data_IF_788307240766
#
_entry.id   IF_788307240766
#
_cell.length_a   1.000
_cell.length_b   1.000
_cell.length_c   1.000
_cell.angle_alpha   90.00
_cell.angle_beta   90.00
_cell.angle_gamma   90.00
#
_symmetry.space_group_name_H-M   'P 1'
#
loop_
_entity.id
_entity.type
_entity.pdbx_description
1 polymer ?
#
# COMPACT_ATOMS: atom_id res chain seq x y z
N UNK A 1 23.05 5.37 -16.74
CA UNK A 1 21.93 5.70 -15.77
C UNK A 1 22.18 4.60 -14.72
N UNK A 2 22.15 5.43 -13.83
CA UNK A 2 22.33 4.80 -12.35
C UNK A 2 20.57 4.42 -11.61
N UNK A 3 20.29 3.32 -11.15
CA UNK A 3 19.45 3.30 -10.04
C UNK A 3 19.60 2.75 -8.75
N UNK A 4 18.66 3.47 -8.11
CA UNK A 4 19.44 4.37 -6.91
C UNK A 4 17.70 4.20 -5.55
N UNK A 5 17.80 3.65 -4.43
CA UNK A 5 16.99 3.86 -3.33
C UNK A 5 17.92 4.12 -2.00
N UNK A 6 17.01 5.42 -1.63
CA UNK A 6 17.59 6.72 -0.63
C UNK A 6 16.24 5.74 0.59
N UNK A 7 17.17 5.16 1.47
CA UNK A 7 16.59 4.91 2.86
C UNK A 7 16.66 6.08 3.94
N UNK A 8 14.92 6.67 3.94
CA UNK A 8 15.05 7.95 4.45
C UNK A 8 13.71 7.83 5.97
N UNK A 9 13.22 6.92 6.44
CA UNK A 9 12.13 6.29 7.37
C UNK A 9 11.62 8.13 7.92
N UNK A 10 12.90 8.78 7.98
CA UNK A 10 12.41 10.41 8.69
C UNK A 10 11.83 11.16 8.43
N UNK A 11 11.74 10.97 7.21
CA UNK A 11 11.09 12.04 6.05
C UNK A 11 9.88 11.38 5.69
N UNK A 12 9.12 10.66 6.55
CA UNK A 12 8.06 9.84 6.28
C UNK A 12 7.17 10.26 7.82
N UNK A 13 8.09 11.07 8.49
CA UNK A 13 7.45 11.24 9.88
C UNK A 13 6.76 10.34 10.21
N UNK A 14 5.28 10.32 10.75
CA UNK A 14 4.61 9.12 11.91
C UNK A 14 3.85 8.13 11.16
N UNK A 15 4.07 8.10 9.48
CA UNK A 15 3.85 7.28 8.73
C UNK A 15 5.33 6.85 8.11
N UNK A 16 6.19 6.59 8.43
CA UNK A 16 6.95 6.07 8.53
C UNK A 16 7.06 4.35 8.28
N UNK A 17 7.88 3.68 7.56
CA UNK A 17 7.15 2.44 7.01
C UNK A 17 7.31 0.96 7.95
N UNK A 18 6.09 0.91 8.16
CA UNK A 18 5.88 -0.24 9.47
C UNK A 18 6.94 -1.07 9.50
N UNK A 19 6.78 -2.36 10.49
CA UNK A 19 7.55 -3.75 10.08
C UNK A 19 7.53 -4.93 9.25
N UNK A 20 6.36 -5.12 8.55
CA UNK A 20 5.61 -5.48 7.49
C UNK A 20 6.48 -5.37 6.49
N UNK A 21 5.88 -3.67 6.07
CA UNK A 21 6.50 -3.10 5.07
C UNK A 21 7.69 -2.89 4.93
N UNK A 22 8.89 -2.44 5.85
CA UNK A 22 10.07 -2.64 5.57
C UNK A 22 10.91 -4.66 6.08
N UNK A 23 10.13 -5.70 5.82
CA UNK A 23 10.46 -6.81 5.56
C UNK A 23 9.73 -6.83 3.84
N UNK A 24 9.07 -6.68 3.63
CA UNK A 24 8.89 -6.17 2.04
C UNK A 24 9.44 -5.61 0.80
N UNK A 25 9.82 -4.36 1.66
CA UNK A 25 10.90 -4.01 0.86
C UNK A 25 12.40 -4.03 0.78
N UNK A 26 12.88 -4.65 2.02
CA UNK A 26 14.02 -5.39 1.78
C UNK A 26 14.18 -6.94 0.78
N UNK A 27 13.37 -7.70 0.56
CA UNK A 27 12.79 -8.48 -0.52
C UNK A 27 12.79 -7.98 -1.67
N UNK A 28 12.06 -7.12 -1.85
CA UNK A 28 12.18 -6.14 -3.11
C UNK A 28 13.39 -5.84 -4.12
N UNK A 29 13.97 -5.01 -3.05
CA UNK A 29 15.41 -4.64 -3.31
C UNK A 29 16.03 -5.43 -3.72
N UNK A 30 16.18 -6.71 -2.82
CA UNK A 30 17.11 -8.05 -3.02
C UNK A 30 16.47 -8.54 -4.46
N UNK A 31 14.97 -8.66 -4.79
CA UNK A 31 14.72 -8.96 -6.35
C UNK A 31 15.26 -7.60 -7.37
N UNK A 32 15.17 -6.74 -6.96
CA UNK A 32 15.20 -5.63 -8.14
C UNK A 32 16.99 -5.37 -8.27
N UNK A 33 18.13 -5.87 -7.11
CA UNK A 33 19.58 -5.79 -7.47
C UNK A 33 19.64 -6.70 -8.55
N UNK A 34 19.02 -7.87 -8.17
CA UNK A 34 19.27 -9.42 -9.21
C UNK A 34 18.70 -8.92 -10.73
N UNK A 35 17.90 -8.43 -10.38
CA UNK A 35 17.11 -7.99 -12.12
C UNK A 35 18.19 -7.36 -12.68
N UNK A 36 18.94 -5.99 -11.72
CA UNK A 36 19.44 -5.30 -12.92
C UNK A 36 20.91 -5.97 -12.77
N UNK A 37 21.35 -7.00 -12.14
CA UNK A 37 22.65 -7.36 -12.11
C UNK A 37 22.82 -8.18 -13.48
N UNK A 38 21.79 -8.64 -13.59
CA UNK A 38 21.09 -9.42 -14.76
C UNK A 38 21.60 -9.12 -16.29
N UNK A 39 20.97 -7.66 -16.34
CA UNK A 39 20.84 -7.06 -17.13
C UNK A 39 22.15 -5.91 -17.42
N UNK A 40 23.45 -6.28 -16.58
CA UNK A 40 24.21 -5.39 -16.37
C UNK A 40 24.86 -4.24 -15.97
N UNK A 41 23.43 -3.94 -14.73
CA UNK A 41 23.64 -2.61 -13.74
C UNK A 41 23.85 -3.09 -12.38
N UNK A 42 23.47 -2.44 -11.65
CA UNK A 42 23.92 -2.70 -9.95
C UNK A 42 22.54 -1.45 -9.49
N UNK A 43 21.82 -1.58 -8.20
CA UNK A 43 21.18 -0.61 -7.51
C UNK A 43 21.99 -0.37 -6.66
N UNK A 44 22.14 1.38 -6.09
CA UNK A 44 22.56 2.20 -5.68
C UNK A 44 21.84 2.16 -4.23
N UNK A 45 22.43 1.68 -3.15
CA UNK A 45 21.50 1.30 -2.06
C UNK A 45 22.50 2.84 -0.95
N UNK A 46 21.26 3.77 -0.30
CA UNK A 46 21.99 4.89 0.52
C UNK A 46 21.28 5.06 2.07
N UNK A 47 21.57 4.78 2.87
CA UNK A 47 20.86 5.42 4.46
C UNK A 47 21.00 7.23 4.20
N UNK A 48 19.73 7.60 4.13
CA UNK A 48 19.73 9.22 4.96
C UNK A 48 20.25 9.69 6.17
N UNK A 49 20.81 10.66 6.50
CA UNK A 49 21.11 11.32 7.89
C UNK A 49 19.96 11.39 8.03
N UNK A 50 19.73 11.59 9.88
CA UNK A 50 18.73 12.10 10.20
C UNK A 50 19.19 13.77 10.35
N UNK A 51 17.30 14.82 9.62
CA UNK A 51 17.76 16.27 9.52
C UNK A 51 16.58 16.69 9.82
N UNK A 52 16.45 17.65 10.86
CA UNK A 52 15.80 18.42 11.84
C UNK A 52 14.84 19.04 10.48
N UNK A 53 15.12 19.14 8.78
CA UNK A 53 14.47 19.74 7.80
C UNK A 53 13.49 18.77 6.95
N UNK A 54 12.27 18.52 7.07
CA UNK A 54 11.37 18.34 6.21
C UNK A 54 12.20 17.18 4.64
N UNK A 55 12.72 16.07 4.71
CA UNK A 55 13.27 15.86 3.18
C UNK A 55 14.73 16.10 3.31
N UNK A 56 15.10 16.34 4.11
CA UNK A 56 16.74 17.18 4.38
C UNK A 56 17.42 15.97 3.65
N UNK A 57 17.04 14.80 4.60
CA UNK A 57 18.21 13.40 4.52
C UNK A 57 18.27 12.94 3.44
N UNK A 58 16.96 13.22 2.24
CA UNK A 58 17.46 12.81 0.69
C UNK A 58 18.03 13.48 0.48
N UNK A 59 17.34 14.53 0.76
CA UNK A 59 18.63 15.98 -0.30
C UNK A 59 19.84 16.07 -0.44
N UNK A 60 20.26 15.84 0.72
CA UNK A 60 21.42 15.13 1.34
C UNK A 60 22.28 14.34 0.42
N UNK A 61 21.84 12.86 0.49
CA UNK A 61 22.18 11.93 -0.44
C UNK A 61 21.84 11.96 -1.81
N UNK A 62 20.86 12.93 -2.40
CA UNK A 62 20.77 13.50 -3.60
C UNK A 62 22.17 14.43 -3.96
N UNK A 63 22.41 15.25 -3.42
CA UNK A 63 23.34 15.97 -3.54
C UNK A 63 24.72 15.16 -3.73
N UNK A 64 25.18 14.43 -2.72
CA UNK A 64 26.53 13.69 -2.40
C UNK A 64 26.37 12.77 -3.83
N UNK A 65 25.35 12.28 -4.11
CA UNK A 65 25.53 10.89 -5.68
C UNK A 65 25.58 12.01 -6.83
N UNK A 66 25.02 13.36 -6.83
CA UNK A 66 25.13 14.42 -8.18
C UNK A 66 26.51 14.35 -8.26
N UNK A 67 27.42 14.95 -7.28
CA UNK A 67 28.96 14.83 -7.10
C UNK A 67 29.98 14.02 -7.50
N UNK A 68 29.50 12.79 -6.75
CA UNK A 68 30.12 11.35 -7.07
C UNK A 68 29.89 10.84 -8.74
N UNK A 69 28.95 11.07 -9.43
CA UNK A 69 28.45 11.02 -10.53
C UNK A 69 28.99 11.91 -12.08
N UNK A 70 28.56 13.15 -11.08
CA UNK A 70 28.55 13.88 -12.22
C UNK A 70 27.11 14.33 -13.15
N UNK A 71 26.40 13.38 -12.62
CA UNK A 71 25.03 13.39 -13.43
C UNK A 71 24.26 14.68 -13.17
N UNK A 72 23.75 15.33 -14.49
CA UNK A 72 23.24 16.74 -14.69
C UNK A 72 21.60 16.58 -14.40
N UNK A 73 20.57 15.27 -14.34
CA UNK A 73 19.66 15.06 -14.04
C UNK A 73 18.80 13.88 -12.62
N UNK A 74 17.90 14.26 -12.79
CA UNK A 74 16.96 13.20 -11.52
C UNK A 74 15.96 13.11 -11.98
N UNK A 75 15.69 11.66 -11.56
CA UNK A 75 14.11 11.51 -12.42
C UNK A 75 13.74 10.41 -11.31
N UNK A 76 12.14 10.34 -11.12
CA UNK A 76 11.81 9.58 -9.98
C UNK A 76 10.34 9.12 -9.98
N UNK A 77 9.79 8.12 -9.74
CA UNK A 77 8.27 7.75 -9.97
C UNK A 77 7.71 8.91 -8.38
N UNK A 78 6.43 9.46 -8.95
CA UNK A 78 6.03 10.44 -7.75
C UNK A 78 4.72 9.35 -6.80
N UNK A 79 5.34 10.39 -5.72
CA UNK A 79 5.10 9.56 -4.62
C UNK A 79 3.33 10.62 -4.45
N UNK A 80 2.43 10.40 -3.61
CA UNK A 80 1.34 11.10 -3.38
C UNK A 80 0.87 11.40 -2.19
N UNK A 81 1.59 11.00 -0.87
CA UNK A 81 1.60 11.09 0.09
C UNK A 81 1.27 12.38 0.92
N UNK A 82 0.74 13.47 1.34
CA UNK A 82 0.91 14.64 1.66
C UNK A 82 2.67 15.06 2.69
N UNK A 83 3.19 13.86 2.64
CA UNK A 83 4.64 14.64 3.54
C UNK A 83 5.68 14.54 2.12
N UNK A 84 5.32 13.19 1.35
CA UNK A 84 6.09 12.92 0.03
C UNK A 84 5.63 14.31 -0.92
N UNK A 85 4.60 14.22 -1.14
CA UNK A 85 4.43 15.73 -1.67
C UNK A 85 5.05 17.16 -1.55
N UNK A 86 5.32 17.50 -0.44
CA UNK A 86 5.99 18.40 0.64
C UNK A 86 7.75 18.31 0.34
N UNK A 87 8.63 17.29 0.78
CA UNK A 87 9.56 16.60 0.37
C UNK A 87 9.96 16.86 -0.91
N UNK A 88 9.46 15.77 -1.67
CA UNK A 88 9.64 15.92 -3.05
C UNK A 88 9.75 17.78 -4.33
N UNK A 89 8.83 18.42 -3.60
CA UNK A 89 8.43 19.71 -3.96
C UNK A 89 9.97 20.53 -3.14
N UNK A 90 10.08 20.61 -2.21
CA UNK A 90 11.41 21.04 -1.87
C UNK A 90 12.99 20.64 -2.85
N UNK A 91 12.99 19.13 -2.73
CA UNK A 91 14.02 18.38 -3.59
C UNK A 91 14.16 19.09 -4.56
N UNK A 92 12.61 19.18 -5.55
CA UNK A 92 12.58 19.72 -6.90
C UNK A 92 13.52 21.10 -6.92
N UNK A 93 12.75 22.02 -6.29
CA UNK A 93 13.14 23.76 -6.03
C UNK A 93 14.35 23.40 -5.92
N UNK A 94 14.69 23.19 -4.77
CA UNK A 94 16.25 23.00 -4.55
C UNK A 94 17.49 22.97 -5.55
N UNK A 95 17.35 21.82 -6.32
CA UNK A 95 17.62 20.62 -7.21
C UNK A 95 17.85 21.57 -8.52
N UNK A 96 16.39 22.17 -8.88
CA UNK A 96 16.69 22.76 -10.38
C UNK A 96 17.31 24.60 -9.66
N UNK A 97 17.23 25.01 -8.71
CA UNK A 97 18.31 25.85 -8.33
C UNK A 97 19.84 25.83 -8.56
N UNK A 98 20.13 24.84 -8.37
CA UNK A 98 21.62 24.51 -8.51
C UNK A 98 21.82 24.03 -9.99
N UNK A 99 20.58 24.06 -11.23
CA UNK A 99 20.78 23.63 -12.34
C UNK A 99 20.85 22.19 -12.58
N UNK A 100 20.51 21.43 -11.92
CA UNK A 100 20.03 19.71 -11.87
C UNK A 100 18.47 19.67 -12.64
N UNK A 101 18.57 19.16 -13.69
CA UNK A 101 17.12 18.38 -14.53
C UNK A 101 16.30 17.58 -13.75
N UNK A 102 15.36 18.17 -13.24
CA UNK A 102 14.34 17.29 -12.17
C UNK A 102 12.71 16.57 -12.72
N UNK A 103 12.19 15.87 -13.14
CA UNK A 103 11.34 15.01 -13.68
C UNK A 103 11.04 14.06 -12.87
N UNK A 104 9.53 14.09 -12.39
CA UNK A 104 8.80 13.60 -11.39
C UNK A 104 7.90 12.49 -12.40
N UNK A 105 7.60 11.02 -12.89
CA UNK A 105 6.46 10.47 -13.04
C UNK A 105 5.34 9.98 -12.66
N UNK A 106 4.20 9.96 -12.99
CA UNK A 106 3.09 8.56 -12.81
C UNK A 106 3.58 7.10 -12.99
N UNK A 107 3.70 6.78 -12.25
CA UNK A 107 4.02 5.52 -12.15
C UNK A 107 3.13 4.81 -11.74
N UNK A 108 2.80 4.94 -10.28
CA UNK A 108 1.69 4.65 -9.59
C UNK A 108 0.19 4.67 -9.74
N UNK A 109 -0.52 5.72 -10.56
CA UNK A 109 -1.45 5.70 -10.90
C UNK A 109 -2.00 5.51 -12.30
N UNK A 110 -3.40 5.10 -12.43
CA UNK A 110 -4.27 5.10 -14.04
C UNK A 110 -3.71 6.89 -14.32
N UNK A 111 -4.88 7.44 -13.74
CA UNK A 111 -4.58 8.80 -13.54
C UNK A 111 -4.33 10.33 -12.64
N UNK A 112 -3.92 10.92 -13.16
CA UNK A 112 -3.56 12.17 -11.71
C UNK A 112 -4.75 12.38 -10.96
N UNK A 113 -4.40 12.86 -9.46
CA UNK A 113 -5.52 12.99 -8.93
C UNK A 113 -6.36 14.30 -9.48
N UNK A 114 -5.45 15.19 -9.62
CA UNK A 114 -6.04 16.71 -10.03
C UNK A 114 -6.43 16.51 -11.65
N UNK A 115 -6.25 15.71 -12.25
CA UNK A 115 -7.08 15.48 -13.22
C UNK A 115 -8.62 15.33 -13.45
N UNK A 116 -8.91 14.86 -12.45
CA UNK A 116 -10.11 14.00 -12.10
C UNK A 116 -11.05 15.25 -10.96
N UNK A 117 -11.96 16.28 -11.58
CA UNK A 117 -12.98 16.56 -11.21
C UNK A 117 -14.25 16.66 -11.47
N UNK A 118 -15.20 16.70 -10.78
CA UNK A 118 -16.58 17.10 -11.03
C UNK A 118 -16.94 18.29 -11.98
N UNK A 119 -18.10 18.43 -12.64
CA UNK A 119 -18.50 19.69 -13.49
C UNK A 119 -18.48 21.06 -12.85
N UNK A 120 -18.22 21.17 -11.31
CA UNK A 120 -17.51 22.29 -11.05
C UNK A 120 -16.28 22.51 -10.59
N UNK A 121 -15.77 21.81 -10.94
CA UNK A 121 -14.16 21.81 -10.60
C UNK A 121 -13.59 21.58 -9.12
N UNK A 122 -14.66 20.87 -8.31
CA UNK A 122 -13.96 20.21 -7.41
C UNK A 122 -13.81 18.61 -7.56
N UNK A 123 -13.12 18.09 -6.11
CA UNK A 123 -12.69 16.97 -6.37
C UNK A 123 -13.87 16.03 -5.84
N UNK A 124 -13.82 14.61 -6.24
CA UNK A 124 -15.25 13.54 -6.12
C UNK A 124 -15.15 13.02 -4.82
N UNK A 125 -16.08 13.00 -3.86
CA UNK A 125 -16.19 12.17 -2.72
C UNK A 125 -17.22 11.16 -2.66
N UNK A 126 -17.29 10.32 -3.49
CA UNK A 126 -18.33 9.40 -4.12
C UNK A 126 -17.66 8.35 -5.04
N UNK A 127 -17.12 7.26 -4.95
CA UNK A 127 -16.57 6.62 -5.87
C UNK A 127 -17.66 6.11 -6.95
N UNK A 128 -18.18 5.87 -7.44
CA UNK A 128 -19.65 5.69 -8.76
C UNK A 128 -18.94 6.88 -9.57
N UNK A 129 -19.59 7.77 -9.25
CA UNK A 129 -19.25 9.11 -10.30
C UNK A 129 -17.93 9.96 -10.56
N UNK A 130 -17.06 9.56 -9.83
CA UNK A 130 -15.21 9.46 -9.99
C UNK A 130 -14.98 8.56 -10.36
N UNK A 131 -15.24 7.19 -10.01
CA UNK A 131 -14.78 5.98 -11.40
C UNK A 131 -15.25 5.95 -13.00
N UNK A 132 -16.48 6.81 -12.73
CA UNK A 132 -17.04 6.60 -14.30
C UNK A 132 -16.26 7.94 -15.18
N UNK A 133 -15.91 9.04 -14.72
CA UNK A 133 -15.23 10.07 -14.81
C UNK A 133 -13.92 9.06 -15.27
N UNK A 134 -13.56 8.79 -14.52
CA UNK A 134 -11.66 8.72 -14.45
C UNK A 134 -11.84 7.65 -16.05
N UNK A 135 -12.43 6.84 -15.55
CA UNK A 135 -12.42 5.56 -16.63
C UNK A 135 -12.59 5.80 -17.94
N UNK A 136 -13.17 6.73 -18.23
CA UNK A 136 -13.84 7.12 -19.49
C UNK A 136 -12.92 8.26 -20.37
N UNK A 137 -12.12 8.72 -19.06
CA UNK A 137 -10.99 9.23 -20.14
C UNK A 137 -9.24 8.30 -20.20
N UNK A 138 -9.73 7.24 -19.99
CA UNK A 138 -8.00 6.47 -19.73
C UNK A 138 -7.52 6.12 -21.46
N UNK A 139 -6.83 6.61 -21.80
CA UNK A 139 -6.30 6.65 -23.23
C UNK A 139 -4.63 6.12 -23.32
N UNK A 140 -4.30 5.27 -22.25
CA UNK A 140 -3.20 5.01 -21.87
C UNK A 140 -2.11 4.13 -22.65
N UNK A 141 -0.82 4.61 -23.11
CA UNK A 141 -0.25 4.54 -23.52
C UNK A 141 0.41 2.68 -23.42
N UNK A 142 0.28 1.75 -24.13
CA UNK A 142 1.00 0.66 -23.82
C UNK A 142 2.60 0.40 -23.39
N UNK A 143 2.40 -0.31 -22.06
CA UNK A 143 4.17 -0.03 -21.12
C UNK A 143 4.59 -0.59 -21.72
N UNK A 144 6.22 0.39 -21.96
CA UNK A 144 7.03 -0.33 -22.18
C UNK A 144 7.73 -1.47 -21.81
N UNK A 145 8.64 -2.27 -22.76
CA UNK A 145 9.16 -3.49 -22.20
C UNK A 145 10.52 -2.96 -21.56
N UNK A 146 11.09 -3.94 -20.60
CA UNK A 146 11.81 -3.29 -20.37
C UNK A 146 13.18 -3.75 -20.81
N UNK A 147 14.50 -2.93 -20.50
CA UNK A 147 15.33 -2.99 -21.99
C UNK A 147 16.22 -4.07 -21.45
N UNK A 148 16.45 -4.87 -22.32
CA UNK A 148 17.56 -6.43 -22.66
C UNK A 148 18.85 -5.89 -21.70
N UNK A 149 19.34 -4.62 -21.71
CA UNK A 149 20.67 -4.57 -21.67
C UNK A 149 20.72 -2.83 -20.88
N UNK A 150 21.19 -2.74 -19.56
CA UNK A 150 21.30 -1.29 -18.98
C UNK A 150 23.03 -0.78 -18.84
N UNK A 151 23.39 0.20 -19.85
CA UNK A 151 24.96 0.74 -19.43
C UNK A 151 25.46 1.02 -18.75
N UNK A 152 26.55 0.70 -18.24
CA UNK A 152 27.37 0.36 -16.68
C UNK A 152 27.64 1.86 -16.97
N UNK A 153 28.05 2.65 -15.77
CA UNK A 153 28.61 4.23 -15.81
C UNK A 153 30.14 3.54 -15.49
N UNK A 154 31.43 4.42 -16.42
CA UNK A 154 32.61 4.12 -16.04
C UNK A 154 32.99 4.14 -14.61
N UNK A 155 32.38 4.19 -13.46
CA UNK A 155 32.54 4.42 -12.30
C UNK A 155 31.32 4.40 -11.99
N UNK A 156 31.79 3.20 -10.89
CA UNK A 156 30.26 3.11 -10.07
C UNK A 156 30.03 4.22 -8.29
N UNK A 157 29.31 4.72 -8.04
CA UNK A 157 29.17 5.58 -6.40
C UNK A 157 29.44 4.29 -5.65
N UNK A 158 29.42 5.13 -4.27
CA UNK A 158 29.52 4.61 -3.24
C UNK A 158 28.41 4.08 -3.16
N UNK A 159 28.00 2.21 -2.55
CA UNK A 159 26.80 1.91 -1.86
C UNK A 159 26.73 1.35 -0.52
N UNK A 160 25.71 1.07 0.24
CA UNK A 160 26.00 0.62 1.07
C UNK A 160 25.28 -0.79 1.11
N UNK A 161 24.93 -1.96 2.03
CA UNK A 161 24.51 -2.98 1.70
C UNK A 161 22.89 -2.80 2.06
N UNK A 162 22.04 -3.81 1.84
CA UNK A 162 20.88 -4.29 1.89
C UNK A 162 20.57 -3.98 3.61
N UNK A 163 21.61 -5.18 4.64
CA UNK A 163 22.13 -5.20 5.86
C UNK A 163 21.95 -3.99 6.73
N UNK A 164 22.95 -3.07 6.03
CA UNK A 164 23.23 -1.81 6.92
C UNK A 164 21.79 -0.75 6.71
N UNK A 165 20.64 -1.15 5.77
CA UNK A 165 19.66 -0.22 6.12
C UNK A 165 18.88 -0.87 7.25
N UNK A 166 19.15 -1.99 7.66
CA UNK A 166 18.03 -2.34 9.10
C UNK A 166 16.43 -2.37 8.90
N UNK A 167 16.67 -3.08 7.13
CA UNK A 167 15.35 -2.92 7.16
C UNK A 167 14.34 -4.23 8.13
N UNK A 168 15.31 -5.41 8.08
CA UNK A 168 14.76 -6.82 8.44
C UNK A 168 14.09 -6.25 10.01
N UNK A 169 13.10 -6.59 10.44
CA UNK A 169 12.84 -6.88 12.01
C UNK A 169 14.42 -7.80 12.43
N UNK A 170 14.16 -7.45 13.59
CA UNK A 170 15.27 -7.73 15.08
C UNK A 170 14.15 -9.52 15.22
N UNK A 171 13.07 -9.39 15.34
CA UNK A 171 12.30 -10.39 15.85
C UNK A 171 11.99 -11.41 14.98
N UNK A 172 11.91 -12.73 14.59
CA UNK A 172 12.13 -13.16 13.11
C UNK A 172 10.26 -13.57 13.00
N UNK A 173 9.41 -12.75 13.17
CA UNK A 173 8.04 -13.17 13.41
C UNK A 173 7.77 -12.86 11.89
N UNK A 174 8.42 -12.40 11.07
CA UNK A 174 8.22 -12.66 8.89
C UNK A 174 8.14 -13.75 9.00
N UNK A 175 8.82 -14.93 9.57
CA UNK A 175 9.11 -16.25 8.87
C UNK A 175 8.06 -17.19 7.78
N UNK A 176 6.77 -17.01 8.62
CA UNK A 176 5.77 -17.02 7.66
C UNK A 176 5.39 -16.35 6.52
N UNK A 177 5.10 -15.10 6.61
CA UNK A 177 5.19 -13.95 5.57
C UNK A 177 6.31 -14.47 4.05
N UNK A 178 7.39 -15.17 4.76
CA UNK A 178 8.58 -15.64 3.38
C UNK A 178 8.07 -16.44 3.26
N UNK A 179 7.25 -17.36 3.57
CA UNK A 179 6.56 -18.73 3.10
C UNK A 179 5.60 -18.08 1.82
N UNK A 180 4.40 -17.74 2.55
CA UNK A 180 3.50 -17.33 1.64
C UNK A 180 3.37 -16.08 0.17
N UNK A 181 4.26 -15.13 1.00
CA UNK A 181 4.78 -14.22 -0.56
C UNK A 181 6.16 -13.98 -1.60
N UNK A 182 6.12 -14.15 -2.55
CA UNK A 182 7.11 -13.94 -3.59
C UNK A 182 7.21 -11.97 -3.99
N UNK A 183 7.89 -11.32 -3.25
CA UNK A 183 8.35 -10.33 -3.31
C UNK A 183 8.80 -9.74 -4.69
N UNK A 184 8.80 -8.84 -5.27
CA UNK A 184 8.90 -8.54 -6.72
C UNK A 184 8.41 -8.62 -8.03
N UNK A 185 9.40 -8.42 -9.36
CA UNK A 185 7.95 -7.88 -10.54
C UNK A 185 7.78 -9.58 -11.09
N UNK A 186 8.58 -10.39 -10.94
CA UNK A 186 8.03 -11.71 -11.33
C UNK A 186 6.83 -12.73 -10.37
N UNK A 187 6.73 -12.15 -8.78
CA UNK A 187 6.18 -12.36 -8.32
C UNK A 187 4.41 -12.00 -8.66
N UNK A 188 4.96 -10.62 -9.07
CA UNK A 188 3.53 -9.99 -9.51
C UNK A 188 2.73 -10.17 -10.64
N UNK A 189 3.90 -10.79 -11.58
CA UNK A 189 3.59 -11.32 -12.87
C UNK A 189 2.75 -12.65 -12.72
N UNK A 190 3.16 -13.50 -11.68
CA UNK A 190 2.69 -14.78 -11.04
C UNK A 190 1.25 -14.82 -10.42
N UNK A 191 1.38 -13.60 -9.65
CA UNK A 191 -0.25 -13.28 -9.31
C UNK A 191 -0.62 -13.16 -10.07
N UNK A 192 -0.81 -12.65 -11.01
CA UNK A 192 -1.57 -11.60 -12.00
C UNK A 192 -2.26 -13.09 -13.07
N UNK A 193 -1.21 -13.61 -13.77
CA UNK A 193 -1.49 -14.64 -14.27
C UNK A 193 -1.78 -15.86 -13.32
N UNK A 194 -2.33 -16.08 -12.76
CA UNK A 194 -2.88 -17.15 -11.68
C UNK A 194 -4.20 -16.17 -11.67
N UNK A 195 -4.43 -15.63 -10.98
CA UNK A 195 -5.81 -14.98 -10.71
C UNK A 195 -6.31 -14.95 -12.06
N UNK A 196 -6.12 -14.57 -13.47
CA UNK A 196 -6.34 -14.03 -14.58
C UNK A 196 -7.09 -15.57 -15.08
N UNK A 197 -6.04 -17.02 -14.89
CA UNK A 197 -6.88 -17.90 -15.17
C UNK A 197 -7.71 -19.20 -14.32
N UNK A 198 -7.46 -18.07 -12.79
CA UNK A 198 -8.79 -19.25 -11.92
C UNK A 198 -9.60 -18.71 -11.62
N UNK A 199 -9.71 -17.53 -11.00
CA UNK A 199 -10.51 -16.89 -10.27
C UNK A 199 -10.97 -15.50 -11.04
N UNK A 200 -10.65 -14.60 -11.65
CA UNK A 200 -11.46 -13.25 -12.32
C UNK A 200 -12.84 -13.68 -12.96
N UNK A 201 -13.04 -14.27 -13.47
CA UNK A 201 -14.70 -14.99 -13.94
C UNK A 201 -15.64 -14.63 -12.72
N UNK A 202 -15.29 -15.69 -11.92
CA UNK A 202 -16.04 -15.85 -10.53
C UNK A 202 -15.54 -14.39 -9.55
N UNK A 203 -14.99 -13.39 -9.82
CA UNK A 203 -14.76 -12.41 -8.60
C UNK A 203 -15.72 -11.44 -8.28
N UNK A 204 -16.36 -11.65 -8.88
CA UNK A 204 -18.07 -11.02 -8.24
C UNK A 204 -18.20 -11.60 -6.82
N UNK A 205 -18.07 -12.61 -7.03
CA UNK A 205 -18.46 -13.39 -5.66
C UNK A 205 -17.50 -14.39 -4.63
N UNK A 206 -16.28 -14.25 -5.37
CA UNK A 206 -15.33 -14.99 -4.85
C UNK A 206 -14.15 -14.57 -4.00
N UNK A 207 -14.71 -12.99 -4.61
CA UNK A 207 -13.83 -11.81 -3.21
C UNK A 207 -14.21 -11.56 -2.23
N UNK A 208 -15.54 -11.95 -1.63
CA UNK A 208 -16.10 -12.14 -0.35
C UNK A 208 -15.98 -13.00 0.13
N UNK A 209 -15.23 -14.28 -0.44
CA UNK A 209 -14.86 -15.77 0.33
C UNK A 209 -13.78 -15.55 0.80
N UNK A 210 -13.48 -15.51 1.82
CA UNK A 210 -12.07 -15.34 2.79
C UNK A 210 -11.44 -17.14 2.87
N UNK A 211 -11.92 -17.95 2.42
CA UNK A 211 -11.84 -19.26 2.83
C UNK A 211 -10.94 -19.63 1.72
N UNK A 212 -11.37 -19.19 0.43
CA UNK A 212 -10.43 -19.66 -1.03
C UNK A 212 -9.59 -18.39 -1.38
N UNK A 213 -8.65 -18.87 -2.32
CA UNK A 213 -8.01 -18.33 -2.99
C UNK A 213 -8.52 -17.12 -4.41
N UNK A 214 -9.94 -16.07 -3.97
CA UNK A 214 -10.32 -15.82 -4.99
C UNK A 214 -9.95 -14.30 -5.25
N UNK A 215 -8.87 -13.81 -4.59
CA UNK A 215 -8.49 -12.56 -5.10
C UNK A 215 -7.03 -12.49 -5.43
N UNK A 216 -6.42 -11.28 -6.51
CA UNK A 216 -5.62 -11.13 -6.89
C UNK A 216 -4.43 -11.01 -6.23
N UNK A 217 -4.37 -10.91 -5.28
CA UNK A 217 -3.27 -10.60 -4.22
C UNK A 217 -2.06 -9.89 -4.72
N UNK A 218 -2.41 -8.64 -5.51
CA UNK A 218 -1.64 -7.66 -6.18
C UNK A 218 -1.10 -6.31 -5.19
N UNK A 219 -1.90 -6.29 -4.26
CA UNK A 219 -1.97 -5.32 -3.12
C UNK A 219 -0.33 -4.93 -2.71
N UNK A 220 0.21 -5.45 -2.40
CA UNK A 220 1.45 -5.16 -2.04
C UNK A 220 2.53 -4.64 -3.04
N UNK A 221 2.23 -5.76 -4.30
CA UNK A 221 3.13 -5.96 -5.54
C UNK A 221 2.15 -4.07 -6.50
N UNK A 222 1.83 -3.71 -5.54
CA UNK A 222 0.88 -2.61 -6.56
C UNK A 222 1.94 -1.18 -5.34
N UNK A 223 2.13 -1.52 -4.48
CA UNK A 223 2.25 -0.77 -3.52
C UNK A 223 3.66 -0.16 -3.55
N UNK A 224 4.48 -1.14 -4.16
CA UNK A 224 6.12 -1.16 -3.97
C UNK A 224 6.33 -1.14 -5.70
N UNK A 225 5.52 -1.10 -6.72
CA UNK A 225 5.53 -0.68 -7.72
C UNK A 225 6.17 -1.64 -8.52
N UNK A 226 5.95 -3.21 -7.73
CA UNK A 226 6.69 -4.41 -8.85
C UNK A 226 6.10 -4.62 -9.76
N UNK A 227 4.14 -4.51 -9.77
CA UNK A 227 3.47 -4.23 -11.02
C UNK A 227 2.79 -2.75 -11.10
N UNK A 228 2.34 -2.12 -12.18
CA UNK A 228 1.82 -0.97 -12.42
C UNK A 228 0.26 -1.25 -12.64
N UNK A 229 -0.65 0.07 -12.05
CA UNK A 229 -1.75 -0.06 -12.67
C UNK A 229 -2.14 -0.04 -13.92
N UNK A 230 -1.36 0.31 -15.18
CA UNK A 230 -1.05 1.04 -16.20
C UNK A 230 -0.99 -0.73 -17.08
N UNK A 231 -0.02 -1.31 -16.14
CA UNK A 231 0.47 -2.88 -16.90
C UNK A 231 -1.27 -3.98 -16.62
N UNK A 232 -1.44 -3.71 -15.16
CA UNK A 232 -2.80 -4.49 -15.00
C UNK A 232 -3.89 -4.02 -15.88
N UNK A 233 -3.87 -2.64 -16.22
CA UNK A 233 -5.13 -2.35 -17.25
C UNK A 233 -4.88 -2.76 -18.84
N UNK A 234 -3.27 -2.76 -19.40
CA UNK A 234 -3.47 -3.69 -20.46
C UNK A 234 -3.39 -4.96 -20.57
N UNK A 235 -3.06 -6.08 -19.90
CA UNK A 235 -3.48 -6.81 -19.51
C UNK A 235 -4.40 -7.84 -19.42
N UNK A 236 -4.98 -6.90 -18.34
CA UNK A 236 -6.55 -7.28 -18.11
C UNK A 236 -7.40 -6.62 -18.44
N UNK A 237 -7.19 -6.21 -19.87
CA UNK A 237 -8.04 -5.22 -21.46
C UNK A 237 -9.21 -5.84 -21.69
N UNK A 238 -9.68 -7.23 -21.31
CA UNK A 238 -11.02 -7.61 -22.00
C UNK A 238 -11.97 -7.87 -20.21
N UNK A 239 -11.58 -7.11 -19.42
CA UNK A 239 -11.64 -7.49 -18.07
C UNK A 239 -11.97 -5.83 -17.62
N UNK A 240 -12.04 -4.93 -18.33
CA UNK A 240 -11.79 -3.28 -18.15
C UNK A 240 -13.23 -2.92 -17.40
N UNK A 241 -14.77 -3.74 -17.62
CA UNK A 241 -15.94 -3.22 -17.61
C UNK A 241 -16.08 -3.99 -15.98
N UNK A 242 -15.23 -4.69 -15.49
CA UNK A 242 -15.56 -6.28 -14.35
C UNK A 242 -15.22 -5.43 -13.33
N UNK A 243 -16.02 -5.94 -12.11
CA UNK A 243 -16.02 -5.72 -10.71
C UNK A 243 -14.07 -5.95 -10.19
N UNK A 244 -13.42 -6.84 -10.51
CA UNK A 244 -12.02 -6.63 -10.22
C UNK A 244 -11.12 -5.54 -11.18
N UNK A 245 -11.54 -4.78 -11.83
CA UNK A 245 -10.85 -3.10 -12.34
C UNK A 245 -11.50 -1.94 -11.89
N UNK A 246 -12.99 -2.19 -11.40
CA UNK A 246 -13.54 -1.27 -10.25
C UNK A 246 -12.61 -1.44 -8.75
N UNK A 247 -12.02 -2.16 -8.63
CA UNK A 247 -11.10 -2.45 -7.31
C UNK A 247 -9.77 -1.46 -7.47
N UNK A 248 -9.09 -1.80 -8.73
CA UNK A 248 -7.58 -0.51 -9.05
C UNK A 248 -8.88 0.65 -9.06
N UNK A 249 -9.90 0.89 -9.60
CA UNK A 249 -10.37 2.16 -9.49
C UNK A 249 -10.76 2.34 -8.18
N UNK A 250 -11.08 1.66 -7.19
CA UNK A 250 -11.02 2.16 -5.51
C UNK A 250 -9.54 2.44 -5.11
N UNK A 251 -8.60 1.79 -5.61
CA UNK A 251 -6.75 2.42 -5.01
C UNK A 251 -7.09 3.86 -5.72
N UNK A 252 -7.43 4.08 -6.68
CA UNK A 252 -7.03 5.54 -7.40
C UNK A 252 -7.88 6.78 -6.78
N UNK A 253 -8.83 6.49 -6.28
CA UNK A 253 -10.08 6.84 -5.48
C UNK A 253 -9.22 7.12 -4.03
N UNK A 254 -9.05 6.36 -3.25
CA UNK A 254 -8.05 6.61 -2.22
C UNK A 254 -7.12 7.34 -2.47
N UNK A 255 -5.93 7.58 -3.59
CA UNK A 255 -5.02 8.89 -3.99
C UNK A 255 -5.69 9.86 -4.30
N UNK A 256 -7.03 9.65 -4.65
CA UNK A 256 -7.38 11.01 -5.72
C UNK A 256 -7.83 11.67 -4.06
N UNK A 257 -8.80 11.20 -3.24
CA UNK A 257 -8.85 11.70 -1.69
C UNK A 257 -7.89 11.92 -1.02
N UNK A 258 -7.21 11.34 -0.73
CA UNK A 258 -5.60 11.53 -0.03
C UNK A 258 -4.83 12.76 -0.83
N UNK A 259 -4.84 12.87 -1.80
CA UNK A 259 -4.26 14.32 -2.52
C UNK A 259 -5.28 15.31 -1.76
N UNK A 260 -6.42 15.32 -2.20
CA UNK A 260 -7.34 16.56 -1.96
C UNK A 260 -7.91 17.26 -0.77
N UNK A 261 -7.46 15.67 0.31
CA UNK A 261 -8.22 15.77 1.60
C UNK A 261 -6.83 15.32 2.84
N UNK A 262 -5.71 16.04 2.80
CA UNK A 262 -4.28 15.83 2.79
C UNK A 262 -3.89 15.26 4.48
N UNK A 263 -5.35 16.00 5.37
CA UNK A 263 -5.46 15.60 6.70
C UNK A 263 -6.13 14.58 6.78
N UNK A 264 -6.54 13.95 6.07
CA UNK A 264 -7.29 12.42 6.44
C UNK A 264 -6.69 11.22 7.17
N UNK A 265 -5.85 11.19 6.88
CA UNK A 265 -4.96 10.14 7.06
C UNK A 265 -4.61 10.37 9.29
N UNK A 266 -5.02 11.37 9.90
CA UNK A 266 -5.28 11.40 11.07
C UNK A 266 -6.26 12.04 11.84
N UNK A 267 -7.35 13.16 10.84
CA UNK A 267 -8.24 13.83 11.00
C UNK A 267 -9.87 13.02 10.04
N UNK A 268 -11.13 12.58 10.64
CA UNK A 268 -11.96 12.50 10.05
C UNK A 268 -12.54 13.45 8.62
N UNK A 269 -12.55 13.13 7.33
CA UNK A 269 -13.26 14.24 6.03
C UNK A 269 -14.44 14.70 6.75
N UNK A 270 -15.11 13.95 7.45
CA UNK A 270 -16.40 14.51 7.71
C UNK A 270 -16.14 15.19 9.46
N UNK A 271 -16.16 16.59 9.21
CA UNK A 271 -15.58 17.04 10.56
C UNK A 271 -16.29 17.17 11.75
N UNK A 272 -17.77 16.74 11.58
CA UNK A 272 -18.70 16.74 12.85
C UNK A 272 -18.36 15.50 13.54
N UNK A 273 -17.67 14.43 13.24
CA UNK A 273 -16.92 12.92 13.39
C UNK A 273 -16.18 13.37 14.64
N UNK A 274 -15.38 14.38 14.75
CA UNK A 274 -14.29 14.85 15.79
C UNK A 274 -15.25 15.19 17.23
N UNK A 275 -16.43 15.07 17.39
CA UNK A 275 -16.82 15.44 18.03
C UNK A 275 -17.69 13.89 18.63
N UNK A 276 -17.57 13.10 18.54
CA UNK A 276 -17.72 10.99 18.63
C UNK A 276 -16.81 10.87 19.71
N UNK A 277 -17.82 10.66 20.91
CA UNK A 277 -16.81 10.03 22.04
C UNK A 277 -16.56 8.67 21.96
N UNK A 278 -15.18 8.49 21.80
CA UNK A 278 -14.76 7.16 21.81
C UNK A 278 -14.34 6.49 22.76
N UNK A 279 -14.12 5.05 23.35
CA UNK A 279 -13.79 4.88 24.73
C UNK A 279 -12.76 4.64 24.71
N UNK A 280 -11.69 4.59 26.36
CA UNK A 280 -10.64 3.95 26.22
C UNK A 280 -10.21 3.10 26.87
N UNK A 281 -9.96 1.89 26.08
CA UNK A 281 -9.91 0.64 26.90
C UNK A 281 -8.79 -0.32 26.04
N UNK A 282 -7.44 -0.02 26.90
CA UNK A 282 -6.68 -0.83 26.29
C UNK A 282 -5.95 -2.05 26.36
N UNK A 283 -7.12 -3.01 27.43
CA UNK A 283 -7.27 -4.47 27.49
C UNK A 283 -8.49 -5.27 26.34
N UNK A 284 -9.23 -4.15 25.89
CA UNK A 284 -9.60 -4.22 24.64
C UNK A 284 -9.12 -3.99 23.20
N UNK A 285 -8.97 -3.09 23.09
CA UNK A 285 -7.37 -2.75 22.26
C UNK A 285 -6.36 -4.24 21.99
N UNK A 286 -5.48 -4.48 23.37
CA UNK A 286 -4.79 -5.38 23.09
C UNK A 286 -5.28 -6.88 22.83
N UNK A 287 -6.28 -6.87 23.09
CA UNK A 287 -7.38 -8.26 22.99
C UNK A 287 -7.59 -8.82 21.18
N UNK A 288 -8.01 -7.00 20.72
CA UNK A 288 -8.27 -7.11 19.34
C UNK A 288 -7.23 -6.95 18.83
N UNK A 289 -5.66 -6.88 18.87
CA UNK A 289 -5.14 -6.82 18.37
C UNK A 289 -4.43 -8.30 18.26
N UNK A 290 -4.34 -9.09 19.23
CA UNK A 290 -3.80 -10.18 19.26
C UNK A 290 -4.95 -11.61 18.92
N UNK A 291 -5.94 -11.01 18.46
CA UNK A 291 -7.21 -11.82 17.97
C UNK A 291 -7.30 -12.79 19.16
N UNK A 292 -7.72 -12.33 20.59
CA UNK A 292 -8.13 -13.26 21.18
C UNK A 292 -9.65 -12.56 22.23
N UNK A 293 -10.78 -11.87 21.26
CA UNK A 293 -11.38 -11.27 21.22
C UNK A 293 -12.63 -12.24 21.63
N UNK A 294 -12.63 -13.21 21.70
CA UNK A 294 -13.45 -14.95 21.44
C UNK A 294 -14.41 -14.77 20.35
N UNK A 295 -14.33 -13.56 19.61
CA UNK A 295 -14.97 -13.46 17.88
C UNK A 295 -14.37 -14.58 17.52
N UNK A 296 -14.84 -15.68 16.51
CA UNK A 296 -13.88 -16.27 15.82
C UNK A 296 -13.64 -15.97 14.86
N UNK A 297 -14.37 -14.87 13.52
CA UNK A 297 -13.92 -14.92 12.67
C UNK A 297 -12.95 -13.11 12.64
N UNK A 298 -13.16 -12.39 13.57
CA UNK A 298 -12.12 -11.09 14.22
C UNK A 298 -11.14 -12.22 14.57
N UNK A 299 -11.01 -12.71 15.49
CA UNK A 299 -9.36 -13.24 15.87
C UNK A 299 -8.82 -14.50 14.90
N UNK A 300 -9.44 -15.09 14.27
CA UNK A 300 -8.87 -15.33 12.73
C UNK A 300 -7.99 -14.45 12.10
N UNK A 301 -8.86 -13.10 11.46
CA UNK A 301 -8.74 -12.52 10.45
C UNK A 301 -7.21 -11.49 11.40
N UNK A 302 -6.96 -11.27 12.66
CA UNK A 302 -6.35 -10.73 13.24
C UNK A 302 -4.93 -11.45 13.02
N UNK A 303 -5.21 -12.65 13.76
CA UNK A 303 -3.85 -13.72 13.89
C UNK A 303 -3.29 -14.20 12.13
N UNK A 304 -4.65 -13.98 11.71
CA UNK A 304 -3.87 -14.29 9.55
C UNK A 304 -2.69 -13.22 9.58
N UNK A 305 -3.50 -11.55 9.76
CA UNK A 305 -2.81 -10.36 9.88
C UNK A 305 -1.03 -10.94 10.38
N UNK A 306 -1.13 -11.15 11.70
CA UNK A 306 0.54 -11.53 12.41
C UNK A 306 1.01 -11.90 11.74
N UNK A 307 0.43 -13.38 10.86
CA UNK A 307 1.25 -14.51 10.40
C UNK A 307 1.56 -14.55 8.77
N UNK A 308 1.25 -13.36 8.47
CA UNK A 308 1.12 -13.95 6.92
C UNK A 308 1.09 -11.82 6.80
N UNK A 309 1.42 -11.16 7.07
CA UNK A 309 1.36 -9.77 7.07
C UNK A 309 -0.11 -9.11 5.95
N UNK A 310 -0.80 -10.08 5.90
CA UNK A 310 -1.86 -9.74 4.78
C UNK A 310 -3.25 -10.06 5.93
N UNK A 311 -4.18 -9.06 5.09
CA UNK A 311 -5.75 -9.71 5.53
C UNK A 311 -6.69 -9.75 4.33
N UNK A 312 -7.72 -11.10 4.03
CA UNK A 312 -8.55 -10.77 3.09
C UNK A 312 -9.36 -9.74 3.36
N UNK A 313 -9.75 -8.67 2.10
CA UNK A 313 -10.58 -7.32 2.47
C UNK A 313 -11.28 -7.66 3.37
N UNK A 314 -12.88 -8.68 2.52
CA UNK A 314 -13.99 -8.67 3.69
C UNK A 314 -13.57 -8.87 5.18
N UNK A 315 -12.69 -9.59 5.35
CA UNK A 315 -12.04 -9.55 6.77
C UNK A 315 -11.61 -8.77 7.50
N UNK A 316 -11.04 -7.47 6.52
CA UNK A 316 -10.65 -6.09 7.04
C UNK A 316 -11.38 -4.99 7.71
N UNK A 317 -12.74 -5.12 7.11
CA UNK A 317 -14.20 -4.65 7.26
C UNK A 317 -14.53 -5.20 8.35
N UNK A 318 -14.76 -6.41 9.05
CA UNK A 318 -15.24 -7.22 9.66
C UNK A 318 -14.70 -6.35 10.72
N UNK A 319 -13.21 -6.82 11.09
CA UNK A 319 -13.07 -6.66 11.84
C UNK A 319 -12.26 -4.77 12.95
N UNK A 320 -12.22 -4.13 10.96
CA UNK A 320 -12.21 -2.68 11.41
C UNK A 320 -14.11 -2.81 12.13
N UNK A 321 -14.68 -3.03 11.74
CA UNK A 321 -16.16 -2.50 12.00
C UNK A 321 -16.53 -3.17 13.58
N UNK A 322 -15.66 -3.96 14.09
CA UNK A 322 -15.80 -4.81 15.64
C UNK A 322 -15.13 -3.50 16.76
N UNK A 323 -13.59 -3.00 15.84
CA UNK A 323 -13.04 -2.17 16.90
C UNK A 323 -13.71 -1.09 16.61
N UNK A 324 -14.62 -0.34 15.84
CA UNK A 324 -14.70 1.11 15.84
C UNK A 324 -16.08 1.29 16.02
N UNK A 325 -17.52 -0.01 16.01
CA UNK A 325 -18.66 -0.38 16.30
C UNK A 325 -18.93 -0.68 17.72
N UNK A 326 -18.86 -1.91 18.07
CA UNK A 326 -19.00 -3.06 19.22
C UNK A 326 -18.00 -2.24 20.49
N UNK A 327 -16.47 -2.39 20.00
CA UNK A 327 -15.91 -2.19 21.36
C UNK A 327 -15.84 -0.04 21.40
N UNK A 328 -16.60 0.53 20.01
CA UNK A 328 -16.14 2.34 20.31
C UNK A 328 -14.70 2.53 20.38
N UNK A 329 -13.60 1.75 20.19
CA UNK A 329 -12.07 2.67 20.46
C UNK A 329 -11.89 3.15 18.78
N UNK A 330 -11.06 4.27 19.01
CA UNK A 330 -10.71 5.33 17.83
C UNK A 330 -10.13 4.61 16.64
N UNK A 331 -10.69 4.54 15.42
CA UNK A 331 -10.18 4.10 14.31
C UNK A 331 -8.69 4.25 13.75
N UNK A 332 -7.79 5.60 14.32
CA UNK A 332 -6.38 5.82 14.43
C UNK A 332 -6.12 4.25 15.12
N UNK A 333 -6.21 3.64 16.57
CA UNK A 333 -5.67 2.66 16.65
C UNK A 333 -5.42 1.74 16.42
N UNK A 334 -6.32 1.20 15.18
CA UNK A 334 -6.69 -0.12 13.81
C UNK A 334 -5.88 0.46 12.72
N UNK A 335 -5.44 1.68 12.10
CA UNK A 335 -4.95 2.23 11.44
C UNK A 335 -3.40 1.90 11.61
N UNK A 336 -2.95 2.58 12.81
CA UNK A 336 -1.44 2.44 12.94
C UNK A 336 -1.23 0.83 13.31
N UNK A 337 -2.13 0.40 13.78
CA UNK A 337 -1.74 -1.45 13.68
C UNK A 337 -1.85 -1.91 12.33
N UNK A 338 -2.40 -1.70 11.26
CA UNK A 338 -2.60 -2.37 10.21
C UNK A 338 -1.27 -1.61 9.59
N UNK A 339 -1.06 -0.26 9.44
CA UNK A 339 0.45 0.60 9.33
C UNK A 339 1.27 -0.64 9.20
N UNK A 340 1.70 -1.05 10.74
CA UNK A 340 2.90 -1.85 11.07
C UNK A 340 2.85 -2.98 10.76
N UNK A 341 2.10 -3.70 10.67
CA UNK A 341 1.76 -5.39 10.31
C UNK A 341 0.93 -5.80 8.89
N UNK A 342 0.63 -4.87 7.92
CA UNK A 342 0.60 -5.10 6.61
C UNK A 342 1.35 -5.26 5.83
N UNK A 343 1.59 -6.19 5.10
CA UNK A 343 3.16 -6.11 3.95
C UNK A 343 2.39 -4.92 2.64
N UNK A 344 1.03 -4.14 3.11
CA UNK A 344 0.58 -3.61 1.58
C UNK A 344 0.03 -2.75 2.15
N UNK A 345 0.72 -2.00 3.46
CA UNK A 345 0.12 -0.79 3.94
C UNK A 345 0.22 0.07 2.64
N UNK A 346 -0.89 0.95 2.39
CA UNK A 346 -1.12 2.25 2.04
C UNK A 346 -1.62 3.29 2.55
N UNK A 347 -1.11 4.36 2.81
CA UNK A 347 -1.45 5.52 3.40
C UNK A 347 -2.96 6.22 2.94
N UNK A 348 -3.46 5.81 1.23
CA UNK A 348 -4.44 6.40 0.76
C UNK A 348 -5.47 5.38 0.82
N UNK A 349 -5.21 3.96 1.14
CA UNK A 349 -6.03 2.57 1.19
C UNK A 349 -6.58 2.73 2.41
N UNK A 350 -5.68 2.92 3.00
CA UNK A 350 -5.24 2.71 4.82
C UNK A 350 -6.63 3.67 5.58
N UNK A 351 -6.42 4.95 4.89
CA UNK A 351 -7.27 5.94 5.63
C UNK A 351 -8.69 6.42 4.88
N UNK A 352 -8.65 5.52 3.57
CA UNK A 352 -9.81 5.44 2.91
C UNK A 352 -10.56 4.14 3.55
N UNK A 353 -10.24 2.88 3.97
CA UNK A 353 -10.94 1.92 4.34
C UNK A 353 -11.34 2.09 5.93
N UNK A 354 -10.67 3.06 6.38
CA UNK A 354 -11.09 2.61 8.03
C UNK A 354 -12.01 4.00 7.84
N UNK A 355 -11.65 4.80 7.77
CA UNK A 355 -12.99 6.18 7.94
C UNK A 355 -14.11 5.49 7.22
N UNK A 356 -14.19 4.78 5.68
CA UNK A 356 -15.35 4.14 5.44
C UNK A 356 -16.16 3.61 6.12
N UNK A 357 -15.14 2.48 6.92
CA UNK A 357 -15.68 1.76 8.50
C UNK A 357 -16.28 2.58 9.88
N UNK A 358 -15.73 3.52 9.76
CA UNK A 358 -15.99 4.31 10.99
C UNK A 358 -17.40 5.06 10.69
N UNK A 359 -17.71 5.37 9.31
CA UNK A 359 -18.45 6.29 9.18
C UNK A 359 -17.98 7.59 8.35
N UNK A 360 -17.07 7.99 9.12
CA UNK A 360 -16.88 9.23 9.29
C UNK A 360 -15.78 9.79 7.64
N UNK A 361 -16.11 9.22 6.83
CA UNK A 361 -15.03 9.42 4.86
C UNK A 361 -15.75 9.58 4.06
N UNK A 362 -15.18 9.41 3.05
CA UNK A 362 -16.13 9.85 1.78
C UNK A 362 -16.76 8.64 1.53
N UNK A 363 -17.56 8.22 0.68
CA UNK A 363 -18.36 7.26 0.19
C UNK A 363 -18.52 6.18 1.48
N UNK A 364 -18.59 6.79 2.40
CA UNK A 364 -18.52 6.11 4.13
C UNK A 364 -20.15 5.33 4.00
N UNK A 365 -19.57 3.87 4.87
CA UNK A 365 -20.55 3.00 4.76
C UNK A 365 -21.82 4.38 6.27
N UNK A 366 -22.87 4.12 6.63
CA UNK A 366 -23.63 4.96 7.17
C UNK A 366 -23.08 4.70 8.21
N UNK A 367 -23.22 5.20 9.35
CA UNK A 367 -23.06 5.06 10.61
C UNK A 367 -23.28 4.26 11.74
N UNK A 368 -24.81 4.18 11.23
CA UNK A 368 -25.70 2.45 12.08
C UNK A 368 -24.85 1.25 10.77
N UNK A 369 -24.68 1.51 10.19
CA UNK A 369 -24.16 -0.01 9.49
C UNK A 369 -22.82 -0.37 10.12
N UNK A 370 -23.61 -1.31 11.32
CA UNK A 370 -22.20 -2.61 11.94
C UNK A 370 -22.22 -3.96 10.93
N UNK A 371 -21.18 -4.51 10.73
CA UNK A 371 -20.98 -5.53 10.21
C UNK A 371 -20.87 -6.63 11.08
N UNK A 372 -22.07 -7.10 12.00
CA UNK A 372 -21.90 -8.40 12.97
C UNK A 372 -21.26 -9.38 12.64
N UNK A 373 -19.73 -9.65 12.92
CA UNK A 373 -18.95 -10.62 12.81
C UNK A 373 -19.32 -12.43 12.92
N UNK A 374 -20.97 -12.31 13.68
CA UNK A 374 -21.29 -13.59 13.43
C UNK A 374 -21.90 -14.23 12.40
N UNK A 375 -23.03 -12.73 12.47
CA UNK A 375 -23.82 -12.54 10.88
C UNK A 375 -22.90 -12.82 9.61
N UNK A 376 -21.75 -12.03 9.23
CA UNK A 376 -20.88 -12.03 8.30
C UNK A 376 -19.98 -13.51 8.14
N UNK A 377 -19.73 -13.63 9.41
CA UNK A 377 -19.14 -14.90 9.51
C UNK A 377 -20.19 -16.44 8.87
N UNK A 378 -20.70 -16.30 8.99
CA UNK A 378 -22.47 -17.38 8.65
C UNK A 378 -22.31 -17.18 6.79
N UNK A 379 -22.08 -15.41 6.81
CA UNK A 379 -22.44 -15.34 5.20
C UNK A 379 -21.33 -15.89 4.62
N UNK A 380 -20.12 -15.66 5.00
CA UNK A 380 -18.92 -15.43 3.74
C UNK A 380 -18.08 -16.54 4.66
N UNK A 381 -17.89 -17.38 5.38
CA UNK A 381 -17.48 -18.07 5.63
C UNK A 381 -18.10 -19.57 6.56
N UNK A 382 -19.64 -19.36 5.71
CA UNK A 382 -20.27 -20.92 6.39
C UNK A 382 -20.00 -22.36 6.62
N UNK A 383 -18.91 -22.94 5.95
CA UNK A 383 -18.30 -23.80 6.08
C UNK A 383 -17.26 -23.87 7.40
N UNK A 384 -16.92 -22.47 7.49
CA UNK A 384 -15.91 -22.24 8.80
C UNK A 384 -14.32 -22.52 8.49
N UNK A 385 -14.84 -23.20 6.88
CA UNK A 385 -12.67 -23.26 6.50
C UNK A 385 -11.93 -22.19 6.43
N UNK A 386 -11.94 -20.76 6.74
CA UNK A 386 -11.48 -19.63 6.93
C UNK A 386 -10.59 -19.68 8.62
N UNK A 387 -11.59 -19.25 9.22
CA UNK A 387 -11.46 -19.87 10.81
C UNK A 387 -10.54 -20.86 10.99
N UNK A 388 -11.09 -22.38 10.53
CA UNK A 388 -10.47 -23.27 10.85
C UNK A 388 -8.94 -23.57 10.56
N UNK A 389 -8.89 -22.84 9.64
CA UNK A 389 -7.33 -22.74 8.86
C UNK A 389 -6.35 -22.36 9.94
N UNK A 390 -7.23 -21.01 10.24
CA UNK A 390 -6.25 -20.51 11.56
C UNK A 390 -5.78 -21.23 13.05
N UNK A 391 -6.77 -22.23 12.69
CA UNK A 391 -6.91 -22.84 14.41
C UNK A 391 -6.17 -23.90 14.12
N UNK A 392 -5.97 -24.62 13.06
CA UNK A 392 -4.45 -25.52 12.70
C UNK A 392 -3.21 -24.96 12.69
N UNK A 393 -2.64 -24.02 12.34
CA UNK A 393 -1.59 -23.10 12.17
C UNK A 393 -1.09 -22.64 13.23
N UNK A 394 -1.87 -22.49 14.40
CA UNK A 394 -1.69 -22.12 15.81
C UNK A 394 -1.47 -23.21 16.80
N UNK A 395 -1.91 -24.37 16.64
CA UNK A 395 -1.55 -25.86 17.26
C UNK A 395 -0.37 -26.65 16.67
N UNK A 396 0.44 -25.89 15.31
CA UNK A 396 1.60 -26.50 15.26
C UNK A 396 2.73 -25.39 15.76
N UNK A 397 2.22 -24.82 16.56
CA UNK A 397 3.52 -23.76 17.01
C UNK A 397 3.04 -23.77 18.27
N UNK A 398 2.97 -24.19 18.92
CA UNK A 398 2.37 -24.76 21.11
C UNK A 398 2.95 -25.65 21.49
#
# INVERSE_FOLDING_TARGET
MLFRSIWSPEDDGEWAPGGATRWWLHQSLTSLQRDLEARGSRLILRRAPETSAAGGGALVVLRELLRETGATAVYWSRRYEPIAIARDGHIKDTLRAEGIEIRSFNAALLTEPWDVQNQSGKPFQVFTPYWKTSSAKLALPEPDRAPKKIPAPARWPKSTTLDELELMPRIRWYERMAREWRPGEAGAAANLEEFLQAAVVDYSDARNLPGIRGTSRLSPHLHFGEIGPRQIWHIASQWRGSHFMAEVGWREFGYHLLYHFPRTPTEPLRGEYTRFEWREDAQALEAWRRGRTGIPMVDAGMRELWATGWMHNRVRMIVASFLVKNLRLHWLHGARWFWDTLVDADLASNTLGWQWTAGCGADAAPYFRVFNPVSQGLKFDAAGDYVRRDRKSTRLNS
#
